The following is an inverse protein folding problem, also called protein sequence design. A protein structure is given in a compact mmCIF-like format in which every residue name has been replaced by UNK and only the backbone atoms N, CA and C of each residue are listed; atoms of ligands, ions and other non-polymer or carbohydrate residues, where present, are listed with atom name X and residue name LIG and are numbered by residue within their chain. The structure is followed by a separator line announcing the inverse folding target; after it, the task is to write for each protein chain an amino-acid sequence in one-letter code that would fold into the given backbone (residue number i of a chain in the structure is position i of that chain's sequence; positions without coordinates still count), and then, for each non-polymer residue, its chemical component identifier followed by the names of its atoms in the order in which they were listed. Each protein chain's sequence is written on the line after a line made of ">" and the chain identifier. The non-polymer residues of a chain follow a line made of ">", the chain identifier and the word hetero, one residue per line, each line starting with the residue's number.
data_IF_818111178209
#
_entry.id   IF_818111178209
#
_cell.length_a   1.000
_cell.length_b   1.000
_cell.length_c   1.000
_cell.angle_alpha   90.00
_cell.angle_beta   90.00
_cell.angle_gamma   90.00
#
_symmetry.space_group_name_H-M   'P 1'
#
loop_
_entity.id
_entity.type
_entity.pdbx_description
1 polymer ?
#
# COMPACT_ATOMS: atom_id res chain seq x y z
N UNK A 1 -0.70 -5.21 -17.71
CA UNK A 1 0.48 -4.29 -17.30
C UNK A 1 1.20 -5.34 -16.16
N UNK A 2 1.97 -6.19 -16.44
CA UNK A 2 3.00 -7.22 -15.28
C UNK A 2 3.87 -7.16 -16.66
N UNK A 3 4.71 -6.25 -16.58
CA UNK A 3 6.40 -6.25 -16.91
C UNK A 3 6.88 -7.03 -16.06
N UNK A 4 7.92 -7.99 -16.69
CA UNK A 4 8.33 -8.41 -15.61
C UNK A 4 9.63 -8.10 -15.17
N UNK A 5 10.09 -7.67 -13.94
CA UNK A 5 11.14 -6.83 -12.90
C UNK A 5 12.21 -6.80 -14.13
N UNK A 6 12.62 -6.07 -14.03
CA UNK A 6 14.00 -5.49 -14.98
C UNK A 6 15.21 -5.36 -14.23
N UNK A 7 16.04 -6.03 -14.51
CA UNK A 7 17.47 -5.94 -13.95
C UNK A 7 17.63 -4.88 -13.61
N UNK A 8 18.08 -4.38 -11.84
CA UNK A 8 18.79 -3.03 -11.86
C UNK A 8 20.12 -3.05 -11.76
N UNK A 9 20.98 -2.97 -12.10
CA UNK A 9 22.21 -2.68 -11.92
C UNK A 9 22.94 -1.88 -10.46
N UNK A 10 23.11 -2.44 -9.73
CA UNK A 10 23.44 -1.66 -8.58
C UNK A 10 25.45 -1.08 -8.67
N UNK A 11 25.63 0.04 -8.64
CA UNK A 11 26.76 0.55 -8.41
C UNK A 11 27.34 1.21 -7.31
N UNK A 12 26.77 1.35 -6.36
CA UNK A 12 26.68 2.04 -4.82
C UNK A 12 27.94 1.34 -4.14
N UNK A 13 29.00 1.88 -4.07
CA UNK A 13 30.19 1.56 -3.24
C UNK A 13 29.91 1.64 -1.87
N UNK A 14 29.56 2.70 -0.84
CA UNK A 14 28.75 3.23 0.13
C UNK A 14 27.25 2.71 0.55
N UNK A 15 27.61 2.60 2.32
CA UNK A 15 26.56 2.31 2.82
C UNK A 15 25.80 3.62 2.93
N UNK A 16 24.72 3.41 2.76
CA UNK A 16 23.61 4.87 3.26
C UNK A 16 23.61 5.57 4.65
N UNK A 17 23.87 4.33 5.23
CA UNK A 17 23.91 4.83 6.94
C UNK A 17 24.85 5.16 7.87
N UNK A 18 25.85 4.84 7.42
CA UNK A 18 27.13 5.09 7.91
C UNK A 18 27.80 5.65 6.83
N UNK A 19 27.70 5.52 5.43
CA UNK A 19 28.99 6.51 4.49
C UNK A 19 30.06 5.54 4.76
N UNK A 20 30.31 4.71 5.06
CA UNK A 20 31.57 3.02 4.93
C UNK A 20 31.37 2.63 3.29
N UNK A 21 32.68 2.08 3.56
CA UNK A 21 32.28 1.34 1.89
C UNK A 21 31.74 0.36 2.87
N UNK A 22 30.81 -0.11 1.38
CA UNK A 22 30.01 -1.56 1.71
C UNK A 22 30.90 -2.48 1.34
N UNK A 23 30.43 -3.85 2.71
CA UNK A 23 31.40 -4.62 2.98
C UNK A 23 29.58 -6.38 3.27
N UNK A 24 30.63 -7.05 2.63
CA UNK A 24 29.39 -8.32 2.45
C UNK A 24 29.41 -8.52 3.94
N UNK A 25 27.92 -9.03 4.02
CA UNK A 25 26.40 -9.44 2.67
C UNK A 25 25.95 -7.28 3.09
N UNK A 26 25.69 -7.34 2.36
CA UNK A 26 25.32 -6.03 1.80
C UNK A 26 23.79 -6.33 1.13
N UNK A 27 23.11 -5.05 1.56
CA UNK A 27 21.40 -5.37 0.84
C UNK A 27 21.32 -4.18 0.58
N UNK A 28 20.29 -4.04 -1.10
CA UNK A 28 20.54 -3.37 -1.95
C UNK A 28 18.76 -3.18 -1.82
N UNK A 29 18.48 -1.82 -1.76
CA UNK A 29 16.59 -1.54 -2.18
C UNK A 29 16.15 -1.25 -3.84
N UNK A 30 15.18 -1.11 -4.19
CA UNK A 30 14.71 -0.66 -5.70
C UNK A 30 14.92 1.09 -5.58
N UNK A 31 14.82 1.41 -4.17
CA UNK A 31 15.31 3.05 -3.99
C UNK A 31 16.76 3.51 -4.95
N UNK A 32 17.33 2.74 -4.54
CA UNK A 32 18.88 2.93 -4.43
C UNK A 32 19.78 2.87 -3.54
N UNK A 33 19.57 2.95 -2.36
CA UNK A 33 19.86 2.76 -1.39
C UNK A 33 20.14 1.47 -0.82
N UNK A 34 22.04 1.40 -0.48
CA UNK A 34 22.95 0.16 0.01
C UNK A 34 22.90 0.51 1.08
N UNK A 35 22.89 -1.22 2.20
CA UNK A 35 23.68 -0.58 3.23
C UNK A 35 24.21 -2.40 3.72
N UNK A 36 25.29 -1.65 4.82
CA UNK A 36 25.86 -3.51 5.17
C UNK A 36 24.66 -4.16 6.10
N UNK A 37 24.45 -5.34 6.34
CA UNK A 37 23.44 -6.14 6.95
C UNK A 37 23.51 -5.45 8.29
N UNK A 38 25.12 -5.66 9.44
CA UNK A 38 24.94 -4.85 10.01
C UNK A 38 23.87 -3.46 10.52
N UNK A 39 23.97 -2.80 9.76
CA UNK A 39 23.36 -1.08 9.74
C UNK A 39 22.03 -1.45 9.66
N UNK A 40 21.17 -2.68 9.28
CA UNK A 40 20.10 -2.51 9.19
C UNK A 40 19.02 -3.49 10.30
N UNK A 41 19.81 -4.14 10.69
CA UNK A 41 19.60 -4.73 11.88
C UNK A 41 18.41 -5.71 11.32
N UNK A 42 16.87 -5.42 12.53
CA UNK A 42 15.60 -6.43 11.95
C UNK A 42 15.19 -5.58 11.33
N UNK A 43 15.37 -4.45 10.40
CA UNK A 43 15.17 -3.96 9.19
C UNK A 43 15.00 -4.36 7.54
N UNK A 44 15.35 -5.35 7.56
CA UNK A 44 16.07 -5.78 6.14
C UNK A 44 15.13 -5.59 4.65
N UNK A 45 13.91 -5.51 5.57
CA UNK A 45 12.83 -5.17 3.98
C UNK A 45 12.07 -4.15 3.97
N UNK A 46 12.39 -3.15 4.91
CA UNK A 46 12.55 -1.75 3.89
C UNK A 46 13.51 -0.74 3.97
N UNK A 47 13.23 0.08 3.10
CA UNK A 47 15.05 1.04 3.28
C UNK A 47 14.56 2.46 4.32
N UNK A 48 15.46 2.19 5.44
CA UNK A 48 15.37 3.17 6.53
C UNK A 48 14.70 4.54 6.07
N UNK A 49 15.63 4.81 5.02
CA UNK A 49 15.62 6.59 4.52
C UNK A 49 14.07 6.44 3.71
N UNK A 50 13.60 5.83 3.16
CA UNK A 50 12.32 6.03 2.35
C UNK A 50 10.79 5.52 2.87
N UNK A 51 11.14 4.65 4.12
CA UNK A 51 10.19 3.77 4.46
C UNK A 51 9.22 4.98 5.46
N UNK A 52 9.02 6.14 5.70
CA UNK A 52 8.50 6.79 5.80
C UNK A 52 7.58 7.73 4.99
N UNK A 53 8.33 7.70 3.99
CA UNK A 53 7.83 8.22 2.33
C UNK A 53 6.55 7.50 1.92
N UNK A 54 7.38 5.86 2.13
CA UNK A 54 6.58 5.47 1.23
C UNK A 54 5.21 4.79 2.19
N UNK A 55 5.29 4.91 3.57
CA UNK A 55 4.13 4.55 4.18
C UNK A 55 3.22 5.73 3.80
N UNK A 56 3.54 6.64 3.96
CA UNK A 56 2.30 7.79 3.58
C UNK A 56 1.78 7.43 2.04
N UNK A 57 2.68 7.33 1.30
CA UNK A 57 2.10 7.11 -0.21
C UNK A 57 1.08 5.95 -0.50
N UNK A 58 1.34 4.51 0.56
CA UNK A 58 0.72 3.94 0.77
C UNK A 58 -0.55 4.01 1.44
N UNK A 59 -0.45 4.33 2.61
CA UNK A 59 -1.65 5.25 3.27
C UNK A 59 -2.57 6.03 2.43
N UNK A 60 -2.50 6.59 1.80
CA UNK A 60 -3.06 7.58 0.74
C UNK A 60 -3.49 6.66 -0.86
N UNK A 61 -3.13 5.60 -1.08
CA UNK A 61 -3.51 4.83 -2.11
C UNK A 61 -4.82 4.08 -1.00
N UNK A 62 -4.33 3.24 -0.03
CA UNK A 62 -5.20 2.42 0.78
C UNK A 62 -6.73 3.38 1.24
N UNK A 63 -6.75 4.89 1.45
CA UNK A 63 -7.46 5.59 1.44
C UNK A 63 -8.41 5.66 0.27
N UNK A 64 -7.68 5.96 -0.79
CA UNK A 64 -8.35 6.08 -2.06
C UNK A 64 -9.47 5.26 -1.91
N UNK A 65 -8.48 3.42 -2.10
CA UNK A 65 -9.03 2.45 -2.72
C UNK A 65 -10.26 2.53 -1.60
N UNK A 66 -10.19 2.56 -0.25
CA UNK A 66 -11.70 2.54 0.84
C UNK A 66 -12.49 3.06 0.23
N UNK A 67 -12.56 4.85 -0.24
CA UNK A 67 -13.52 5.39 -0.71
C UNK A 67 -13.79 4.67 -2.40
N UNK A 68 -13.14 3.84 -2.80
CA UNK A 68 -13.56 3.42 -4.20
C UNK A 68 -15.02 2.10 -3.79
N UNK A 69 -15.17 1.89 -2.17
CA UNK A 69 -16.05 0.88 -1.78
C UNK A 69 -17.39 1.47 -1.68
N UNK A 70 -17.54 2.83 -2.01
CA UNK A 70 -18.52 3.43 -1.52
C UNK A 70 -18.92 4.29 -1.92
N UNK A 71 -19.83 3.74 -3.26
CA UNK A 71 -20.43 3.91 -4.59
C UNK A 71 -21.68 4.94 -4.13
N UNK A 72 -22.22 4.94 -3.08
CA UNK A 72 -23.94 5.35 -2.71
C UNK A 72 -23.43 6.89 -2.16
N UNK A 73 -22.27 6.96 -1.62
CA UNK A 73 -21.67 7.83 -1.12
C UNK A 73 -21.68 9.13 -2.36
N UNK A 74 -20.73 8.69 -3.26
CA UNK A 74 -20.59 9.27 -4.22
C UNK A 74 -21.85 9.53 -4.91
N UNK A 75 -23.18 8.59 -5.34
CA UNK A 75 -24.53 9.15 -5.93
C UNK A 75 -25.22 10.42 -5.03
N UNK A 76 -24.42 10.59 -3.74
CA UNK A 76 -25.59 11.11 -2.62
C UNK A 76 -25.07 12.58 -2.84
N UNK A 77 -23.52 12.67 -2.42
CA UNK A 77 -22.95 14.18 -2.94
C UNK A 77 -23.03 14.46 -4.58
N UNK A 78 -23.17 13.31 -5.67
CA UNK A 78 -23.79 14.10 -7.11
C UNK A 78 -25.04 14.37 -6.84
N UNK A 79 -25.82 14.47 -6.18
CA UNK A 79 -27.72 14.48 -6.32
C UNK A 79 -27.39 16.07 -5.72
N UNK A 80 -26.62 16.75 -4.55
CA UNK A 80 -26.61 17.49 -3.11
C UNK A 80 -25.61 18.42 -4.78
N UNK A 81 -24.90 18.25 -4.54
CA UNK A 81 -23.82 19.26 -5.55
C UNK A 81 -24.80 20.27 -6.64
N UNK A 82 -23.73 21.50 -6.55
CA UNK A 82 -24.30 22.62 -7.49
C UNK A 82 -23.62 22.57 -9.31
N UNK A 83 -22.83 22.23 -9.07
CA UNK A 83 -21.51 21.39 -10.04
C UNK A 83 -21.20 20.20 -10.38
N UNK A 84 -22.33 19.11 -10.79
CA UNK A 84 -21.97 17.84 -10.96
C UNK A 84 -20.56 17.32 -11.44
N UNK A 85 -20.12 18.29 -12.31
CA UNK A 85 -18.85 17.65 -13.02
C UNK A 85 -17.97 18.14 -12.44
N UNK A 86 -17.61 19.12 -11.34
CA UNK A 86 -16.71 19.13 -10.42
C UNK A 86 -16.35 17.80 -9.55
N UNK A 87 -17.82 17.15 -9.05
CA UNK A 87 -17.61 16.19 -8.23
C UNK A 87 -17.49 14.87 -8.72
N UNK A 88 -17.31 14.84 -9.93
CA UNK A 88 -17.27 13.63 -11.31
C UNK A 88 -15.58 13.46 -11.47
N UNK A 89 -15.26 15.27 -11.70
CA UNK A 89 -13.77 14.99 -12.04
C UNK A 89 -12.73 14.35 -10.83
N UNK A 90 -13.29 15.23 -9.83
CA UNK A 90 -12.50 14.70 -8.12
C UNK A 90 -12.81 13.42 -8.07
N UNK A 91 -13.71 13.18 -8.29
CA UNK A 91 -13.77 11.22 -7.80
C UNK A 91 -12.96 10.53 -9.01
N UNK A 92 -12.93 11.05 -10.02
CA UNK A 92 -12.10 10.58 -11.04
C UNK A 92 -10.30 10.31 -10.69
N UNK A 93 -10.20 11.77 -10.37
CA UNK A 93 -8.53 12.18 -9.96
C UNK A 93 -8.10 11.05 -8.91
N UNK A 94 -9.37 11.28 -7.66
CA UNK A 94 -8.99 9.72 -6.74
C UNK A 94 -8.92 8.68 -7.34
N UNK A 95 -9.58 8.16 -8.29
CA UNK A 95 -9.29 6.60 -8.85
C UNK A 95 -10.35 5.72 -8.27
N UNK A 96 -11.65 6.90 -7.31
CA UNK A 96 -12.85 5.87 -6.74
C UNK A 96 -13.13 5.16 -8.39
N UNK A 97 -13.47 6.14 -8.76
CA UNK A 97 -14.34 5.08 -10.35
C UNK A 97 -13.61 4.39 -11.29
N UNK A 98 -12.05 3.98 -10.80
CA UNK A 98 -11.56 3.13 -11.81
C UNK A 98 -11.36 1.57 -11.72
N UNK A 99 -12.42 1.33 -10.55
CA UNK A 99 -12.95 -0.01 -10.25
C UNK A 99 -13.79 -0.57 -11.72
N UNK A 100 -12.85 -1.45 -12.19
CA UNK A 100 -13.29 -2.14 -13.49
C UNK A 100 -13.46 -3.62 -12.72
N UNK A 101 -14.57 -3.92 -13.26
CA UNK A 101 -14.26 -5.91 -12.59
C UNK A 101 -13.08 -6.16 -12.69
N UNK A 102 -12.60 -5.93 -14.06
CA UNK A 102 -10.92 -6.55 -14.20
C UNK A 102 -10.08 -6.55 -12.91
N UNK A 103 -10.22 -4.98 -12.25
CA UNK A 103 -8.96 -4.57 -11.56
C UNK A 103 -9.75 -5.16 -9.96
N UNK A 104 -11.03 -5.19 -10.00
CA UNK A 104 -11.71 -6.04 -9.14
C UNK A 104 -11.72 -7.39 -8.67
N UNK A 105 -11.63 -8.25 -9.76
CA UNK A 105 -11.24 -9.56 -9.72
C UNK A 105 -9.57 -9.90 -9.82
N UNK A 106 -9.01 -8.71 -10.34
CA UNK A 106 -7.52 -9.03 -9.57
C UNK A 106 -6.93 -8.76 -8.23
N UNK A 107 -8.00 -7.66 -7.79
CA UNK A 107 -7.19 -7.34 -5.98
C UNK A 107 -8.24 -8.58 -5.56
N UNK A 108 -9.06 -9.33 -5.68
CA UNK A 108 -9.66 -10.38 -5.08
C UNK A 108 -8.98 -11.26 -5.36
N UNK A 109 -8.01 -12.05 -6.37
CA UNK A 109 -7.13 -12.84 -6.84
C UNK A 109 -5.94 -12.98 -6.14
N UNK A 110 -5.41 -11.59 -5.40
CA UNK A 110 -4.21 -10.78 -5.02
C UNK A 110 -4.27 -11.44 -3.43
N UNK A 111 -5.53 -11.70 -2.87
CA UNK A 111 -6.09 -11.51 -1.47
C UNK A 111 -6.23 -13.17 -1.02
N UNK A 112 -5.40 -13.86 -1.21
CA UNK A 112 -4.92 -14.97 -1.27
C UNK A 112 -4.21 -15.61 -0.14
N UNK A 113 -5.05 -15.21 1.19
CA UNK A 113 -4.62 -15.81 2.85
C UNK A 113 -4.12 -14.88 3.41
N UNK A 114 -4.84 -14.84 4.85
CA UNK A 114 -4.48 -14.63 6.10
C UNK A 114 -5.38 -14.51 7.05
N UNK A 115 -6.04 -15.97 7.37
CA UNK A 115 -6.92 -15.69 9.28
C UNK A 115 -7.96 -16.23 9.51
N UNK A 116 -8.04 -16.93 9.44
CA UNK A 116 -9.41 -17.16 10.64
C UNK A 116 -9.26 -16.64 11.94
N UNK A 117 -10.73 -15.85 12.33
CA UNK A 117 -10.42 -15.34 13.48
C UNK A 117 -12.39 -15.87 14.54
N UNK A 118 -11.78 -16.86 14.97
CA UNK A 118 -13.05 -17.43 15.72
C UNK A 118 -14.17 -16.82 16.29
N UNK A 119 -15.32 -17.39 15.90
CA UNK A 119 -16.60 -17.14 16.68
C UNK A 119 -16.56 -17.02 18.28
N UNK A 120 -16.47 -16.44 18.92
CA UNK A 120 -17.11 -16.76 20.59
C UNK A 120 -18.38 -16.21 20.80
N UNK A 121 -18.89 -17.19 21.10
CA UNK A 121 -20.14 -17.45 21.13
C UNK A 121 -20.80 -16.54 22.41
N UNK A 122 -21.75 -15.52 22.01
CA UNK A 122 -22.47 -15.02 23.37
C UNK A 122 -23.71 -15.93 23.67
N UNK A 123 -23.91 -16.32 25.07
CA UNK A 123 -25.17 -16.86 25.79
C UNK A 123 -24.71 -16.54 26.82
N UNK A 124 -25.22 -15.58 27.93
CA UNK A 124 -26.33 -15.15 28.00
C UNK A 124 -27.21 -16.07 29.25
N UNK A 125 -26.57 -16.04 30.24
CA UNK A 125 -27.24 -16.79 31.08
C UNK A 125 -27.51 -15.55 32.38
N UNK A 126 -28.83 -15.61 31.96
CA UNK A 126 -29.50 -15.06 33.47
C UNK A 126 -30.45 -15.83 34.21
N UNK A 127 -30.13 -15.30 35.34
CA UNK A 127 -30.73 -15.46 36.63
C UNK A 127 -30.21 -15.28 37.73
N UNK A 128 -30.82 -13.91 38.80
CA UNK A 128 -31.45 -14.46 39.75
C UNK A 128 -29.98 -14.93 41.05
#
# INVERSE_FOLDING_TARGET
>A
PNAPPQPRVFQNSRCSASGAPLELPVVHFLCGHSYNLRQLGDSDRECPLCAPDQRRVLDIRRSMQAASLQPERFFAELREAADGFSVVAEHLGRGIMNVTPAVAAAAAAAGGGAGALAAAGQAGGMQL
#
